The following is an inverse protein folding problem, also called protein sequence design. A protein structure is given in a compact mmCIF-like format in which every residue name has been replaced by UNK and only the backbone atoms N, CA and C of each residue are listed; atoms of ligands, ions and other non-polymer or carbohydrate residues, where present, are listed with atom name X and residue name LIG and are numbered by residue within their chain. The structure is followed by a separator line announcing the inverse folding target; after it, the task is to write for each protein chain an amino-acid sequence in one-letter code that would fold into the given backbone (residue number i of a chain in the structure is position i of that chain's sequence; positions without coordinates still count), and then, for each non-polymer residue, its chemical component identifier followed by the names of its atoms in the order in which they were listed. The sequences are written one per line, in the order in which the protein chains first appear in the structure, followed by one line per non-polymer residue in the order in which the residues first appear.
data_IF_643367002045
#
_entry.id   IF_643367002045
#
_cell.length_a   1.000
_cell.length_b   1.000
_cell.length_c   1.000
_cell.angle_alpha   90.00
_cell.angle_beta   90.00
_cell.angle_gamma   90.00
#
_symmetry.space_group_name_H-M   'P 1'
#
loop_
_entity.id
_entity.type
_entity.pdbx_description
1 polymer ?
#
# COMPACT_ATOMS: atom_id res chain seq x y z
N UNK A 1 -0.38 -10.61 0.55
CA UNK A 1 -0.12 -10.79 -0.79
C UNK A 1 -0.46 -9.19 -1.59
N UNK A 2 -1.59 -8.64 -1.27
CA UNK A 2 -2.65 -7.06 -2.04
C UNK A 2 -1.64 -6.04 -1.47
N UNK A 3 -1.42 -5.87 -0.79
CA UNK A 3 -0.17 -4.95 -0.02
C UNK A 3 1.35 -4.90 -0.98
N UNK A 4 1.49 -5.90 -0.93
CA UNK A 4 2.97 -6.20 -1.81
C UNK A 4 2.91 -6.28 -3.40
N UNK A 5 1.42 -6.70 -3.53
CA UNK A 5 0.91 -6.49 -5.35
C UNK A 5 1.25 -4.26 -5.93
N UNK A 6 0.48 -4.00 -4.79
CA UNK A 6 0.13 -2.63 -4.80
C UNK A 6 1.16 -1.88 -4.76
N UNK A 7 2.25 -2.46 -3.86
CA UNK A 7 3.55 -1.88 -3.28
C UNK A 7 4.60 -1.52 -4.81
N UNK A 8 4.67 -3.15 -5.40
CA UNK A 8 5.26 -3.40 -6.85
C UNK A 8 4.87 -2.63 -7.97
N UNK A 9 3.15 -2.60 -8.24
CA UNK A 9 2.92 -1.40 -9.21
C UNK A 9 2.61 0.05 -8.84
N UNK A 10 3.01 0.35 -7.88
CA UNK A 10 3.36 1.57 -7.62
C UNK A 10 4.12 2.09 -8.04
N UNK A 11 6.00 1.08 -7.27
CA UNK A 11 7.04 0.99 -8.03
C UNK A 11 7.39 0.98 -9.11
N UNK A 12 6.56 0.27 -10.21
CA UNK A 12 6.69 0.14 -11.32
C UNK A 12 6.55 1.24 -12.08
N UNK A 13 4.90 1.61 -11.80
CA UNK A 13 4.35 2.84 -12.45
C UNK A 13 4.91 4.20 -12.13
N UNK A 14 5.33 4.32 -10.94
CA UNK A 14 5.82 5.54 -10.38
C UNK A 14 7.29 5.52 -10.24
N UNK A 15 8.40 5.25 -11.25
CA UNK A 15 9.44 5.42 -10.76
C UNK A 15 10.44 6.60 -10.22
N UNK A 16 10.05 7.51 -10.76
CA UNK A 16 10.44 8.81 -10.58
C UNK A 16 9.90 9.66 -9.45
N UNK A 17 8.62 9.53 -8.88
CA UNK A 17 8.05 10.12 -7.99
C UNK A 17 7.91 8.83 -6.66
N UNK A 18 8.77 8.39 -6.26
CA UNK A 18 9.13 7.54 -4.95
C UNK A 18 9.69 7.76 -3.94
N UNK A 19 9.31 8.92 -3.54
CA UNK A 19 9.83 9.92 -2.34
C UNK A 19 9.76 8.49 -0.95
N UNK A 20 10.45 8.11 -0.16
CA UNK A 20 10.50 7.32 1.35
C UNK A 20 8.99 7.89 1.87
N UNK A 21 8.66 9.14 1.94
CA UNK A 21 7.45 9.62 2.55
C UNK A 21 6.32 9.10 1.83
N UNK A 22 6.12 9.03 0.52
CA UNK A 22 4.73 8.77 -0.35
C UNK A 22 4.93 7.11 0.20
N UNK A 23 6.22 6.22 0.20
CA UNK A 23 6.20 4.65 0.53
C UNK A 23 5.63 4.19 1.65
N UNK A 24 6.35 5.33 2.62
CA UNK A 24 5.44 5.39 4.04
C UNK A 24 4.07 6.14 4.43
N UNK A 25 3.21 6.73 3.89
CA UNK A 25 1.62 6.77 3.41
C UNK A 25 0.85 5.70 3.18
N UNK A 26 1.59 4.94 1.96
CA UNK A 26 1.25 4.37 1.02
C UNK A 26 1.27 2.50 1.99
N UNK A 27 2.23 2.54 2.76
CA UNK A 27 2.65 1.78 3.48
C UNK A 27 1.26 1.47 5.14
N UNK A 28 1.38 2.30 5.47
CA UNK A 28 0.00 2.63 6.05
C UNK A 28 -1.18 2.94 6.01
N UNK A 29 -1.51 3.16 4.88
CA UNK A 29 -2.74 3.40 4.25
C UNK A 29 -3.29 1.88 3.57
N UNK A 30 -2.38 0.70 3.45
CA UNK A 30 -2.74 -0.37 3.02
C UNK A 30 -2.94 -0.83 4.42
N UNK A 31 -2.20 -1.32 5.79
CA UNK A 31 -2.01 -1.75 6.48
C UNK A 31 -3.69 -1.43 7.14
N UNK A 32 -4.36 -0.24 7.25
CA UNK A 32 -5.39 0.23 7.77
C UNK A 32 -6.45 -0.38 7.01
N UNK A 33 -6.47 -0.12 5.45
CA UNK A 33 -7.35 -1.19 4.61
C UNK A 33 -7.24 -2.37 4.82
N UNK A 34 -6.18 -3.07 5.18
CA UNK A 34 -6.00 -4.87 5.70
C UNK A 34 -6.96 -4.66 6.67
N UNK A 35 -6.47 -4.33 7.67
CA UNK A 35 -7.45 -4.42 8.89
C UNK A 35 -9.06 -3.96 8.98
N UNK A 36 -9.22 -2.88 7.91
CA UNK A 36 -10.69 -2.50 8.11
C UNK A 36 -11.44 -3.53 6.91
N UNK A 37 -11.18 -4.24 6.00
CA UNK A 37 -11.50 -4.97 5.15
C UNK A 37 -11.47 -6.40 6.25
N UNK A 38 -10.87 -7.02 6.62
CA UNK A 38 -10.40 -8.26 7.89
C UNK A 38 -11.32 -7.86 8.94
N UNK A 39 -11.65 -6.46 9.36
CA UNK A 39 -12.56 -6.06 10.47
C UNK A 39 -14.34 -6.36 9.95
N UNK A 40 -14.47 -6.04 9.16
CA UNK A 40 -16.30 -6.29 7.98
C UNK A 40 -15.94 -8.09 7.28
N UNK A 41 -15.32 -8.53 7.55
CA UNK A 41 -15.12 -10.06 7.57
C UNK A 41 -15.35 -10.88 8.70
N UNK A 42 -15.29 -10.17 9.26
CA UNK A 42 -15.77 -11.21 11.19
C UNK A 42 -17.24 -10.78 10.75
#
# INVERSE_FOLDING_TARGET
LLSHCLLVTLAAHLPAEFTPAVHASLDKFLASVSTVLTSKYR
#
